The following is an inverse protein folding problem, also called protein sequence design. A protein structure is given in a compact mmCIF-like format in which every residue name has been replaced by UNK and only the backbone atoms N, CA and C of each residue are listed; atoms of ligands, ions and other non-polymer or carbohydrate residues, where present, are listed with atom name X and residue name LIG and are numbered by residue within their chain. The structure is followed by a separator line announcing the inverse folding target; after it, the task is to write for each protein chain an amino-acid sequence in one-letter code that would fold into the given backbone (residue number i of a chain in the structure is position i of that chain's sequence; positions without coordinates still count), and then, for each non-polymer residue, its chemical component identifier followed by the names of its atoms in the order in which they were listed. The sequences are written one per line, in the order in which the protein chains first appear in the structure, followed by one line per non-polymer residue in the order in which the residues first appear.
data_IF_616415047074
#
_entry.id   IF_616415047074
#
_cell.length_a   1.000
_cell.length_b   1.000
_cell.length_c   1.000
_cell.angle_alpha   90.00
_cell.angle_beta   90.00
_cell.angle_gamma   90.00
#
_symmetry.space_group_name_H-M   'P 1'
#
loop_
_entity.id
_entity.type
_entity.pdbx_description
1 polymer ?
#
# COMPACT_ATOMS: atom_id res chain seq x y z
N UNK A 1 -6.76 10.33 -13.74
CA UNK A 1 -6.70 9.34 -13.22
C UNK A 1 -4.84 9.57 -13.19
N UNK A 2 -4.16 9.08 -12.56
CA UNK A 2 -2.79 8.63 -12.10
C UNK A 2 -2.34 7.58 -10.94
N UNK A 3 -1.32 7.64 -10.83
CA UNK A 3 -0.63 6.21 -10.20
C UNK A 3 -0.90 6.23 -8.90
N UNK A 4 -1.52 5.42 -8.25
CA UNK A 4 -1.37 4.49 -7.04
C UNK A 4 -0.69 3.05 -7.00
N UNK A 5 -0.29 3.38 -5.33
CA UNK A 5 0.20 2.07 -4.95
C UNK A 5 -0.35 1.09 -3.88
N UNK A 6 -0.96 0.00 -4.43
CA UNK A 6 -1.86 -0.39 -2.67
C UNK A 6 -1.21 -2.12 -2.57
N UNK A 7 -1.39 -2.68 -1.55
CA UNK A 7 0.10 -3.59 -0.97
C UNK A 7 -1.31 -4.92 -2.08
N UNK A 8 -0.39 -5.76 -2.52
CA UNK A 8 -1.01 -7.14 -2.93
C UNK A 8 -1.11 -8.12 -1.95
N UNK A 9 -2.15 -9.07 -1.76
CA UNK A 9 -1.77 -10.20 -0.87
C UNK A 9 -1.25 -10.80 -1.39
N UNK A 10 -0.53 -11.62 -0.16
CA UNK A 10 0.31 -12.99 -0.13
C UNK A 10 -0.34 -14.11 -0.29
N UNK A 11 0.20 -15.03 -0.90
CA UNK A 11 0.00 -16.34 -0.91
C UNK A 11 -0.14 -17.22 0.06
N UNK A 12 -1.55 -17.53 0.71
CA UNK A 12 -1.54 -18.74 2.32
C UNK A 12 -1.00 -19.59 2.13
N UNK A 13 -0.25 -20.10 2.63
CA UNK A 13 0.84 -21.40 2.94
C UNK A 13 -0.36 -22.69 1.77
N UNK A 14 0.42 -22.65 1.26
CA UNK A 14 -0.51 -24.01 0.16
C UNK A 14 -1.40 -23.77 -0.59
N UNK A 15 -1.70 -22.73 -0.84
CA UNK A 15 -2.70 -21.67 -1.99
C UNK A 15 -1.79 -21.12 -2.99
N UNK A 16 -0.32 -21.24 -3.17
CA UNK A 16 0.83 -20.54 -3.73
C UNK A 16 0.14 -20.64 -5.20
N UNK A 17 0.03 -21.60 -5.52
CA UNK A 17 -0.15 -22.25 -6.95
C UNK A 17 -1.42 -21.35 -7.64
N UNK A 18 -2.10 -21.28 -6.66
CA UNK A 18 -3.91 -20.57 -7.22
C UNK A 18 -3.32 -19.37 -7.35
N UNK A 19 -2.59 -18.93 -6.34
CA UNK A 19 -2.46 -17.26 -6.43
C UNK A 19 -1.39 -17.05 -7.38
N UNK A 20 -0.56 -17.68 -7.72
CA UNK A 20 0.46 -17.11 -8.98
C UNK A 20 0.42 -17.78 -10.47
N UNK A 21 -1.25 -18.64 -10.56
CA UNK A 21 -1.44 -18.56 -11.51
C UNK A 21 -2.24 -17.68 -12.19
N UNK A 22 -3.19 -17.13 -10.75
CA UNK A 22 -4.01 -16.23 -11.26
C UNK A 22 -3.64 -14.42 -11.54
N UNK A 23 -2.19 -14.38 -11.22
CA UNK A 23 -1.70 -13.06 -10.84
C UNK A 23 -0.81 -13.21 -12.24
N UNK A 24 -1.00 -14.39 -13.53
CA UNK A 24 -0.63 -14.35 -14.59
C UNK A 24 1.06 -14.69 -14.52
N UNK A 25 1.13 -15.21 -13.67
CA UNK A 25 3.07 -15.88 -13.47
C UNK A 25 2.79 -17.50 -14.26
N UNK A 26 3.61 -18.35 -15.00
CA UNK A 26 3.68 -19.29 -15.05
C UNK A 26 4.26 -20.12 -13.89
N UNK A 27 4.06 -21.43 -13.36
CA UNK A 27 3.84 -22.29 -12.61
C UNK A 27 5.50 -22.63 -11.99
N UNK A 28 6.41 -21.98 -12.42
CA UNK A 28 7.60 -22.01 -12.23
C UNK A 28 8.14 -20.50 -11.37
N UNK A 29 8.58 -21.32 -9.90
CA UNK A 29 9.23 -20.36 -9.13
C UNK A 29 9.88 -19.23 -9.62
N UNK A 30 10.95 -19.76 -10.76
CA UNK A 30 12.02 -18.93 -11.21
C UNK A 30 11.60 -17.56 -11.84
N UNK A 31 10.27 -17.76 -12.59
CA UNK A 31 9.23 -16.87 -13.05
C UNK A 31 8.89 -15.83 -12.20
N UNK A 32 8.55 -16.43 -10.86
CA UNK A 32 8.18 -15.48 -9.86
C UNK A 32 8.86 -14.40 -9.04
N UNK A 33 10.53 -14.36 -9.44
CA UNK A 33 11.25 -13.31 -9.47
C UNK A 33 11.25 -12.03 -10.31
N UNK A 34 10.65 -12.15 -11.67
CA UNK A 34 10.96 -11.20 -12.65
C UNK A 34 9.66 -9.81 -12.47
N UNK A 35 9.91 -8.56 -13.02
CA UNK A 35 8.90 -7.81 -12.93
C UNK A 35 8.14 -8.43 -13.99
N UNK A 36 6.69 -8.05 -14.32
CA UNK A 36 5.95 -8.13 -15.05
C UNK A 36 5.17 -6.86 -15.12
N UNK A 37 4.67 -6.75 -16.72
CA UNK A 37 4.10 -5.80 -17.03
C UNK A 37 2.75 -5.95 -17.11
N UNK A 38 2.06 -6.91 -16.11
CA UNK A 38 1.03 -7.40 -15.94
C UNK A 38 -0.09 -6.85 -15.32
N UNK A 39 -1.12 -5.73 -16.05
CA UNK A 39 -2.55 -5.37 -15.84
C UNK A 39 -2.86 -5.86 -15.29
N UNK A 40 -3.51 -6.15 -13.88
CA UNK A 40 -4.75 -7.21 -13.14
C UNK A 40 -5.96 -6.95 -14.14
N UNK A 41 -6.51 -8.62 -14.61
CA UNK A 41 -7.64 -8.95 -15.23
C UNK A 41 -7.66 -8.72 -16.71
N UNK A 42 -6.44 -8.11 -16.99
CA UNK A 42 -6.36 -8.36 -19.18
C UNK A 42 -5.50 -8.80 -19.74
N UNK A 43 -4.55 -9.55 -19.27
CA UNK A 43 -3.48 -10.98 -19.83
C UNK A 43 -4.38 -11.79 -19.93
N UNK A 44 -4.43 -12.84 -20.73
CA UNK A 44 -4.71 -14.17 -21.31
C UNK A 44 -4.26 -15.24 -20.86
N UNK A 45 -4.30 -15.37 -19.47
CA UNK A 45 -3.85 -16.96 -19.17
C UNK A 45 -5.05 -17.26 -18.75
N UNK A 46 -5.28 -18.38 -18.80
CA UNK A 46 -6.70 -19.73 -18.53
C UNK A 46 -7.32 -18.77 -17.55
N UNK A 47 -8.86 -18.69 -17.58
CA UNK A 47 -9.79 -18.65 -16.63
C UNK A 47 -9.95 -19.91 -16.10
N UNK A 48 -9.17 -20.62 -15.54
CA UNK A 48 -9.16 -21.75 -14.56
C UNK A 48 -9.24 -21.63 -12.92
N UNK A 49 -9.12 -20.20 -12.74
CA UNK A 49 -8.83 -19.93 -11.18
C UNK A 49 -9.87 -18.81 -11.82
N UNK A 50 -11.21 -19.07 -10.36
CA UNK A 50 -12.35 -17.73 -10.12
C UNK A 50 -11.35 -16.87 -9.23
N UNK A 51 -12.04 -15.78 -9.14
CA UNK A 51 -11.77 -14.43 -8.26
C UNK A 51 -12.31 -15.17 -6.88
N UNK A 52 -12.92 -15.43 -6.79
CA UNK A 52 -12.93 -16.06 -5.66
C UNK A 52 -12.09 -17.34 -4.70
N UNK A 53 -11.50 -18.10 -5.74
CA UNK A 53 -10.65 -19.14 -5.06
C UNK A 53 -9.18 -18.50 -5.45
N UNK A 54 -8.94 -17.12 -5.48
CA UNK A 54 -8.16 -16.11 -5.85
C UNK A 54 -8.00 -15.42 -4.73
N UNK A 55 -9.38 -15.26 -4.10
CA UNK A 55 -9.52 -14.38 -2.43
C UNK A 55 -9.27 -15.43 -1.39
N UNK A 56 -10.13 -16.24 -1.84
CA UNK A 56 -9.75 -17.56 -0.67
C UNK A 56 -8.16 -18.10 -0.92
N UNK A 57 -7.31 -17.87 -2.00
CA UNK A 57 -6.05 -18.63 -1.83
C UNK A 57 -5.20 -17.44 -1.22
N UNK A 58 -5.50 -16.29 -1.01
CA UNK A 58 -4.40 -15.41 -0.36
C UNK A 58 -4.71 -15.03 1.25
N UNK A 59 -3.50 -14.15 1.66
CA UNK A 59 -3.73 -13.54 3.30
C UNK A 59 -3.67 -11.99 2.85
N UNK A 60 -4.66 -11.32 2.52
CA UNK A 60 -4.89 -9.70 2.83
C UNK A 60 -4.00 -9.10 3.70
N UNK A 61 -4.00 -7.42 2.96
CA UNK A 61 -3.02 -6.71 3.62
C UNK A 61 -3.70 -6.31 5.23
N UNK A 62 -5.15 -6.45 4.91
CA UNK A 62 -5.81 -6.13 6.14
C UNK A 62 -5.16 -7.47 7.32
N UNK A 63 -5.32 -8.41 6.88
CA UNK A 63 -4.98 -9.36 7.77
C UNK A 63 -3.57 -9.86 8.49
N UNK A 64 -2.64 -8.85 7.72
CA UNK A 64 -1.43 -9.08 8.58
C UNK A 64 -1.21 -7.61 9.30
N UNK A 65 -2.20 -6.70 9.02
CA UNK A 65 -2.14 -5.42 9.87
C UNK A 65 -2.09 -5.70 11.40
N UNK A 66 -3.00 -6.67 11.75
CA UNK A 66 -3.93 -7.02 12.59
C UNK A 66 -4.51 -5.66 13.45
N UNK A 67 -5.34 -5.19 12.81
CA UNK A 67 -6.12 -4.14 13.12
C UNK A 67 -7.48 -4.51 13.97
N UNK A 68 -7.44 -4.16 15.36
CA UNK A 68 -8.45 -4.20 16.11
C UNK A 68 -9.80 -4.64 15.53
N UNK A 69 -10.85 -5.48 15.92
CA UNK A 69 -12.14 -5.89 15.42
C UNK A 69 -13.42 -5.95 16.32
N UNK A 70 -14.38 -5.19 15.47
CA UNK A 70 -15.05 -5.27 16.47
C UNK A 70 -15.96 -6.75 16.42
N UNK A 71 -16.27 -6.45 18.02
CA UNK A 71 -17.37 -7.82 18.24
C UNK A 71 -16.26 -8.77 18.83
N UNK A 72 -15.03 -8.22 18.94
CA UNK A 72 -13.61 -8.85 19.15
C UNK A 72 -13.16 -8.32 20.61
N UNK A 73 -12.68 -7.13 20.40
CA UNK A 73 -11.52 -6.33 20.72
C UNK A 73 -12.38 -4.92 21.13
N UNK A 74 -12.19 -4.37 22.91
CA UNK A 74 -13.11 -3.57 23.39
C UNK A 74 -12.97 -2.51 22.57
N UNK A 75 -11.41 -1.99 22.26
CA UNK A 75 -11.20 -1.06 21.48
C UNK A 75 -11.86 -0.60 20.35
N UNK A 76 -12.28 -1.40 19.64
CA UNK A 76 -13.02 -1.53 18.31
C UNK A 76 -14.49 -1.45 18.40
N UNK A 77 -14.97 -2.03 19.91
CA UNK A 77 -16.52 -2.32 20.16
C UNK A 77 -16.44 -0.38 20.45
N UNK A 78 -15.36 0.01 21.49
CA UNK A 78 -15.84 2.02 21.35
C UNK A 78 -15.70 2.45 20.12
N UNK A 79 -14.91 2.59 19.65
CA UNK A 79 -14.98 3.08 18.10
C UNK A 79 -15.89 3.05 17.53
N UNK A 80 -16.59 1.70 17.31
CA UNK A 80 -18.05 1.43 16.88
C UNK A 80 -19.24 1.96 17.21
N UNK A 81 -18.72 2.32 18.86
CA UNK A 81 -19.98 3.34 19.36
C UNK A 81 -19.89 4.98 19.48
N UNK A 82 -18.93 4.87 18.92
CA UNK A 82 -18.20 6.47 18.97
C UNK A 82 -18.45 6.91 17.59
N UNK A 83 -18.64 6.33 16.36
CA UNK A 83 -18.96 6.22 14.89
C UNK A 83 -20.49 5.99 15.17
N UNK A 84 -21.16 5.26 15.73
CA UNK A 84 -22.67 5.21 15.68
C UNK A 84 -23.19 6.50 16.34
N UNK A 85 -22.55 6.96 17.03
CA UNK A 85 -23.12 8.45 17.53
C UNK A 85 -23.06 9.82 16.71
N UNK A 86 -22.09 9.92 15.81
CA UNK A 86 -21.82 10.50 15.09
C UNK A 86 -22.58 10.48 13.47
N UNK A 87 -22.83 8.86 13.41
CA UNK A 87 -23.15 8.53 11.81
C UNK A 87 -24.80 9.20 11.43
N UNK A 88 -25.00 9.84 10.52
CA UNK A 88 -26.46 10.46 9.89
C UNK A 88 -27.14 9.18 9.82
N UNK A 89 -26.59 8.30 9.27
CA UNK A 89 -27.87 6.83 8.87
C UNK A 89 -27.14 6.12 9.88
N UNK A 90 -27.73 5.65 10.59
CA UNK A 90 -27.58 4.35 11.65
C UNK A 90 -28.79 3.57 11.75
N UNK A 91 -28.59 2.42 11.72
CA UNK A 91 -29.46 1.89 12.76
C UNK A 91 -30.37 1.85 13.74
N UNK A 92 -31.17 1.94 14.34
CA UNK A 92 -32.44 2.30 15.10
C UNK A 92 -31.70 1.90 16.59
N UNK A 93 -30.51 1.20 16.28
CA UNK A 93 -29.80 0.37 18.09
C UNK A 93 -27.87 0.42 17.81
N UNK A 94 -27.54 0.88 19.16
CA UNK A 94 -26.46 0.24 18.80
C UNK A 94 -26.07 -1.29 18.79
N UNK A 95 -26.34 -2.25 19.05
CA UNK A 95 -26.75 -3.34 19.24
C UNK A 95 -26.45 -4.21 17.66
N UNK A 96 -27.25 -3.30 17.22
CA UNK A 96 -27.83 -3.88 15.63
C UNK A 96 -26.25 -3.37 15.04
N UNK A 97 -25.90 -2.03 14.89
CA UNK A 97 -25.07 -1.50 14.21
C UNK A 97 -23.82 -2.35 14.86
N UNK A 98 -23.46 -2.76 15.85
CA UNK A 98 -22.09 -3.09 16.37
C UNK A 98 -22.61 -4.70 15.99
N UNK A 99 -23.32 -5.42 15.68
CA UNK A 99 -23.67 -6.74 14.85
C UNK A 99 -23.34 -6.61 13.26
N UNK A 100 -23.96 -5.58 12.77
CA UNK A 100 -23.68 -5.04 11.56
C UNK A 100 -22.08 -4.90 10.92
N UNK A 101 -21.20 -4.60 11.81
CA UNK A 101 -19.83 -4.06 11.88
C UNK A 101 -19.36 -5.11 12.25
N UNK A 102 -19.70 -6.83 13.14
CA UNK A 102 -18.88 -7.73 13.39
C UNK A 102 -17.98 -8.45 12.43
N UNK A 103 -16.87 -8.19 13.24
CA UNK A 103 -15.62 -8.77 12.15
C UNK A 103 -14.87 -7.91 11.95
N UNK A 104 -15.55 -6.50 11.23
CA UNK A 104 -14.94 -5.37 11.05
C UNK A 104 -13.72 -5.02 11.15
N UNK A 105 -12.47 -4.99 10.33
CA UNK A 105 -10.84 -4.50 10.93
C UNK A 105 -10.97 -2.97 10.90
N UNK A 106 -10.30 -2.13 12.21
CA UNK A 106 -10.71 -0.90 12.35
C UNK A 106 -9.22 -0.33 12.52
N UNK A 107 -8.64 0.05 11.27
CA UNK A 107 -7.95 0.42 10.99
C UNK A 107 -7.71 2.27 11.58
N UNK A 108 -7.95 2.70 11.92
CA UNK A 108 -8.19 4.34 12.68
C UNK A 108 -7.30 3.99 13.96
N UNK A 109 -7.69 2.55 14.35
CA UNK A 109 -7.01 2.09 15.93
C UNK A 109 -5.27 1.45 15.64
N UNK A 110 -5.04 1.35 14.19
CA UNK A 110 -3.39 1.09 14.22
C UNK A 110 -2.85 2.41 14.37
N UNK A 111 -1.65 2.15 15.09
CA UNK A 111 -0.68 3.13 15.42
C UNK A 111 0.16 3.72 13.81
N UNK A 112 0.49 4.56 13.72
CA UNK A 112 1.04 5.53 12.20
C UNK A 112 1.91 4.72 11.90
N UNK A 113 2.30 4.19 10.41
CA UNK A 113 3.88 3.72 10.64
C UNK A 113 3.76 3.69 8.73
N UNK A 114 4.88 3.51 8.23
CA UNK A 114 5.23 4.05 7.06
C UNK A 114 4.10 2.90 6.25
N UNK A 115 3.64 1.77 6.62
CA UNK A 115 2.26 1.44 5.39
C UNK A 115 1.15 2.46 5.38
N UNK A 116 1.09 3.03 6.44
CA UNK A 116 0.37 4.38 6.07
C UNK A 116 0.64 5.28 5.68
N UNK A 117 0.96 5.74 4.32
CA UNK A 117 1.72 7.43 4.19
C UNK A 117 1.24 8.38 4.14
N UNK A 118 1.52 9.12 4.03
CA UNK A 118 1.39 11.03 3.87
C UNK A 118 0.36 10.98 2.64
N UNK A 119 1.59 10.90 1.84
CA UNK A 119 1.18 11.10 0.29
C UNK A 119 0.17 9.41 -0.03
N UNK A 120 -1.21 10.51 -0.17
CA UNK A 120 -2.37 9.41 -0.22
C UNK A 120 -3.56 10.25 -0.53
N UNK A 121 -3.87 9.78 -1.18
CA UNK A 121 -5.56 10.21 -1.87
C UNK A 121 -7.07 9.89 -0.89
N UNK A 122 -6.62 8.78 0.53
CA UNK A 122 -7.61 8.36 1.27
C UNK A 122 -8.58 9.71 1.79
N UNK A 123 -7.96 10.37 1.92
CA UNK A 123 -8.77 11.80 2.48
C UNK A 123 -9.99 12.19 1.50
N UNK A 124 -9.37 11.98 0.48
CA UNK A 124 -10.63 12.76 -0.88
C UNK A 124 -11.24 11.86 -1.35
N UNK A 125 -11.60 10.55 -1.48
CA UNK A 125 -12.31 9.79 -1.07
C UNK A 125 -13.00 8.28 -0.19
N UNK A 126 -13.76 8.08 0.58
CA UNK A 126 -13.93 7.57 1.16
C UNK A 126 -14.16 5.60 1.06
N UNK A 127 -13.83 5.28 -0.34
CA UNK A 127 -13.16 4.29 -0.75
C UNK A 127 -12.02 3.97 -1.35
N UNK A 128 -10.98 5.09 -1.09
CA UNK A 128 -9.77 5.02 -0.97
C UNK A 128 -9.01 4.10 0.42
N UNK A 129 -8.04 3.82 0.57
CA UNK A 129 -7.70 2.91 1.75
C UNK A 129 -6.36 3.87 2.33
N UNK A 130 -6.59 4.03 3.57
CA UNK A 130 -5.19 4.30 4.35
C UNK A 130 -3.85 4.31 3.82
N UNK A 131 -3.72 2.65 3.52
CA UNK A 131 -2.30 2.29 2.98
C UNK A 131 -2.47 2.53 1.57
N UNK A 132 -3.14 3.05 0.35
CA UNK A 132 -2.83 3.69 -0.65
C UNK A 132 -1.85 4.97 -0.62
N UNK A 133 -0.45 4.32 -1.42
CA UNK A 133 0.70 5.50 -1.76
C UNK A 133 0.65 5.85 -2.87
N UNK A 134 0.06 7.62 -2.99
CA UNK A 134 -0.11 8.34 -4.28
C UNK A 134 1.56 8.62 -5.05
N UNK A 135 2.04 7.29 -5.82
CA UNK A 135 3.23 7.39 -6.36
C UNK A 135 3.30 8.34 -7.85
N UNK A 136 2.16 9.01 -8.02
CA UNK A 136 1.78 9.54 -9.01
C UNK A 136 3.07 11.00 -9.05
N UNK A 137 3.33 11.64 -7.57
CA UNK A 137 3.97 12.43 -7.21
C UNK A 137 6.02 11.63 -7.49
N UNK A 138 5.90 10.83 -7.67
CA UNK A 138 7.18 10.26 -8.33
C UNK A 138 7.52 10.91 -9.46
N UNK A 139 6.80 11.01 -10.47
CA UNK A 139 7.12 11.95 -12.01
C UNK A 139 7.77 13.17 -11.35
N UNK A 140 7.54 13.65 -10.47
CA UNK A 140 8.73 15.26 -9.84
C UNK A 140 9.64 14.82 -9.64
N UNK A 141 9.84 13.44 -9.48
CA UNK A 141 11.31 13.45 -9.03
C UNK A 141 12.19 12.50 -10.06
N UNK A 142 12.27 12.81 -10.95
CA UNK A 142 12.63 11.75 -12.34
C UNK A 142 14.13 11.59 -12.60
N UNK A 143 14.01 12.99 -12.00
CA UNK A 143 15.61 13.46 -11.84
C UNK A 143 16.75 13.27 -11.21
N UNK A 144 16.24 12.67 -9.65
CA UNK A 144 16.41 12.24 -9.02
C UNK A 144 16.69 10.96 -8.73
N UNK A 145 15.62 10.18 -9.63
CA UNK A 145 15.74 8.50 -8.93
C UNK A 145 15.83 7.92 -10.47
N UNK A 146 16.02 8.75 -11.27
CA UNK A 146 16.42 8.03 -13.46
C UNK A 146 14.82 7.67 -13.81
N UNK A 147 15.14 7.57 -15.40
CA UNK A 147 14.06 6.97 -15.55
C UNK A 147 13.92 5.35 -15.41
N UNK A 148 14.94 4.78 -15.40
CA UNK A 148 14.61 3.14 -15.13
C UNK A 148 13.68 2.69 -13.86
N UNK A 149 13.75 3.56 -12.59
CA UNK A 149 13.13 3.22 -11.55
C UNK A 149 11.99 3.80 -11.38
N UNK A 150 11.31 5.35 -12.56
CA UNK A 150 10.33 5.66 -12.68
C UNK A 150 9.62 4.71 -13.60
N UNK A 151 10.10 3.98 -14.44
CA UNK A 151 9.31 2.89 -15.24
C UNK A 151 8.76 2.12 -14.42
N UNK A 152 9.76 1.21 -13.40
CA UNK A 152 9.42 0.68 -12.65
C UNK A 152 8.53 0.64 -11.39
N UNK A 153 7.98 2.06 -11.05
CA UNK A 153 6.60 2.46 -10.44
C UNK A 153 5.84 1.80 -10.93
N UNK A 154 5.50 1.92 -12.43
CA UNK A 154 4.16 1.69 -13.46
C UNK A 154 4.11 -0.33 -12.99
N UNK A 155 5.15 -1.04 -13.07
CA UNK A 155 4.81 -2.34 -12.39
C UNK A 155 4.15 -2.72 -11.29
N UNK A 156 3.95 -4.44 -10.95
CA UNK A 156 3.78 -4.95 -10.04
C UNK A 156 5.08 -5.60 -9.34
N UNK A 157 5.00 -5.60 -8.44
CA UNK A 157 6.22 -6.00 -7.21
C UNK A 157 6.10 -7.41 -6.79
N UNK A 158 6.73 -8.55 -6.53
CA UNK A 158 6.32 -9.49 -5.76
C UNK A 158 7.39 -9.17 -4.35
N UNK A 159 7.15 -9.26 -2.99
CA UNK A 159 7.67 -8.67 -1.54
C UNK A 159 9.16 -8.80 -2.22
N UNK A 160 10.06 -9.81 -2.53
CA UNK A 160 11.32 -9.17 -2.89
C UNK A 160 12.06 -8.44 -3.35
N UNK A 161 11.16 -8.17 -4.44
CA UNK A 161 11.07 -7.34 -6.11
C UNK A 161 11.10 -5.70 -5.11
N UNK A 162 9.62 -5.65 -4.22
CA UNK A 162 9.61 -4.46 -3.78
C UNK A 162 10.73 -4.15 -2.70
N UNK A 163 10.96 -4.65 -1.64
CA UNK A 163 12.15 -4.72 -1.12
C UNK A 163 13.37 -3.97 -1.61
N UNK A 164 13.57 -4.68 -3.05
CA UNK A 164 14.61 -4.06 -3.94
C UNK A 164 14.46 -2.71 -4.18
N UNK A 165 13.24 -2.49 -5.13
CA UNK A 165 12.78 -1.55 -5.06
C UNK A 165 12.59 -0.33 -4.29
N UNK A 166 12.43 -0.39 -3.27
CA UNK A 166 12.33 0.37 -1.87
C UNK A 166 13.61 0.54 -1.39
N UNK A 167 14.78 -0.11 -1.42
CA UNK A 167 15.88 -0.13 -1.27
C UNK A 167 17.18 0.82 -2.21
N UNK A 168 16.57 0.42 -3.73
CA UNK A 168 17.16 1.76 -4.75
C UNK A 168 16.43 3.39 -4.36
N UNK A 169 15.00 3.13 -4.15
CA UNK A 169 14.45 4.08 -3.74
C UNK A 169 15.14 4.97 -2.67
N UNK A 170 15.41 4.17 -1.66
CA UNK A 170 16.08 4.97 -0.43
C UNK A 170 17.45 5.18 -0.66
N UNK A 171 18.08 4.80 -1.34
CA UNK A 171 19.94 4.97 -1.67
C UNK A 171 19.84 6.26 -2.97
N UNK A 172 18.54 6.55 -3.82
CA UNK A 172 18.74 7.78 -4.60
C UNK A 172 18.48 8.97 -3.43
N UNK A 173 17.02 8.58 -2.11
CA UNK A 173 16.92 9.82 -1.83
C UNK A 173 17.70 10.16 -0.72
N UNK A 174 18.58 8.95 -0.43
CA UNK A 174 19.97 9.80 0.92
C UNK A 174 20.68 10.57 0.24
N UNK A 175 21.30 9.75 -1.10
CA UNK A 175 22.03 10.53 -1.86
C UNK A 175 21.73 11.85 -2.14
N UNK A 176 20.54 12.53 -2.51
CA UNK A 176 20.05 13.57 -2.91
C UNK A 176 19.83 14.24 -2.08
N UNK A 177 19.33 13.68 -1.09
CA UNK A 177 19.41 14.59 0.92
C UNK A 177 20.76 15.09 1.09
N UNK A 178 21.99 14.22 0.99
CA UNK A 178 23.32 14.53 1.29
C UNK A 178 23.60 15.58 0.74
N UNK A 179 23.08 15.61 -1.13
CA UNK A 179 24.22 16.75 -1.78
C UNK A 179 23.17 17.71 -1.87
N UNK A 180 21.78 17.81 -0.77
CA UNK A 180 21.47 19.23 -1.19
C UNK A 180 21.02 20.22 0.33
N UNK A 181 21.89 19.14 1.40
CA UNK A 181 21.64 19.30 2.73
C UNK A 181 20.66 19.53 3.58
N UNK A 182 19.33 18.19 3.06
CA UNK A 182 17.86 18.10 3.40
C UNK A 182 17.53 16.81 4.36
N UNK A 183 18.95 15.69 4.84
CA UNK A 183 18.94 14.87 5.08
C UNK A 183 17.73 14.55 6.41
N UNK A 184 17.40 15.62 7.03
CA UNK A 184 16.36 15.46 8.19
C UNK A 184 15.04 15.33 7.65
N UNK A 185 14.85 15.28 5.66
CA UNK A 185 13.35 14.92 5.83
C UNK A 185 13.36 13.16 5.80
N UNK A 186 14.44 12.81 6.04
CA UNK A 186 14.19 11.18 4.98
C UNK A 186 13.58 10.05 5.90
N UNK A 187 13.57 10.55 7.74
CA UNK A 187 12.85 9.80 8.29
C UNK A 187 11.63 10.74 9.05
N UNK A 188 11.35 11.88 8.43
CA UNK A 188 10.12 12.96 8.53
C UNK A 188 8.66 11.84 8.27
N UNK A 189 7.66 11.97 9.12
CA UNK A 189 6.63 11.48 8.88
C UNK A 189 5.84 12.37 7.69
N UNK A 190 5.32 13.37 8.25
CA UNK A 190 4.83 14.63 7.32
C UNK A 190 5.96 15.38 7.06
N UNK A 191 5.45 16.54 5.86
CA UNK A 191 6.22 17.25 5.77
C UNK A 191 5.46 18.51 5.54
N UNK A 192 6.01 19.23 6.64
CA UNK A 192 5.15 20.48 6.94
C UNK A 192 6.26 21.83 6.57
N UNK A 193 6.02 21.75 5.34
CA UNK A 193 6.97 22.94 5.27
C UNK A 193 5.43 24.18 4.53
N UNK A 194 5.59 25.11 4.36
CA UNK A 194 4.72 26.25 4.55
C UNK A 194 4.83 27.10 2.84
N UNK A 195 6.15 26.73 2.98
CA UNK A 195 6.71 27.33 1.70
C UNK A 195 6.87 26.73 0.38
N UNK A 196 6.35 27.96 -0.71
CA UNK A 196 5.85 27.27 -2.59
C UNK A 196 6.75 25.99 -2.47
N UNK A 197 5.99 24.93 -2.76
CA UNK A 197 6.00 23.40 -3.04
C UNK A 197 7.06 23.05 -4.29
N UNK A 198 7.04 23.98 -5.43
CA UNK A 198 7.22 23.57 -6.89
C UNK A 198 8.87 23.71 -6.77
N UNK A 199 9.58 22.06 -6.75
CA UNK A 199 11.39 22.46 -6.69
C UNK A 199 11.98 22.36 -5.76
N UNK A 200 11.14 22.34 -4.34
CA UNK A 200 12.23 22.00 -3.20
C UNK A 200 12.61 20.25 -3.06
N UNK A 201 13.92 20.54 -2.85
CA UNK A 201 14.78 19.34 -2.68
C UNK A 201 14.35 18.86 -1.51
N UNK A 202 14.16 19.04 -0.08
CA UNK A 202 13.13 18.83 0.60
C UNK A 202 12.13 17.73 0.23
N UNK A 203 11.25 18.71 -0.60
CA UNK A 203 9.86 17.54 -0.82
C UNK A 203 10.30 16.67 -1.25
N UNK A 204 11.55 16.58 -2.12
CA UNK A 204 11.80 15.56 -3.52
C UNK A 204 11.93 14.43 -2.88
N UNK A 205 13.36 14.56 -1.80
CA UNK A 205 13.69 13.89 -0.96
C UNK A 205 12.74 13.14 0.29
N UNK A 206 11.88 13.54 0.50
CA UNK A 206 10.65 13.54 1.68
C UNK A 206 9.74 12.39 0.72
N UNK A 207 9.53 12.99 -0.27
CA UNK A 207 8.73 11.93 -1.35
C UNK A 207 9.11 10.62 -2.10
N UNK A 208 10.16 10.75 -2.28
CA UNK A 208 11.38 9.26 -2.49
C UNK A 208 11.37 8.66 -1.27
N UNK A 209 11.47 9.36 -0.13
CA UNK A 209 12.20 8.55 1.18
C UNK A 209 10.46 7.78 1.65
N UNK A 210 9.05 8.51 1.27
CA UNK A 210 7.95 8.13 2.14
C UNK A 210 7.99 6.38 1.50
N UNK A 211 7.75 6.66 -0.34
CA UNK A 211 7.87 5.42 -1.20
C UNK A 211 8.55 4.59 -0.86
N UNK A 212 9.91 4.66 -0.23
CA UNK A 212 11.27 4.11 -0.14
C UNK A 212 10.40 3.21 1.33
N UNK A 213 10.29 4.18 2.03
CA UNK A 213 9.77 3.24 3.40
C UNK A 213 8.38 2.18 3.47
N UNK A 214 7.53 2.93 2.49
CA UNK A 214 6.29 2.24 2.29
C UNK A 214 6.65 0.65 1.66
N UNK A 215 7.26 0.88 0.46
CA UNK A 215 7.83 -0.41 0.01
C UNK A 215 8.55 -1.19 0.83
N UNK A 216 9.31 -0.64 1.89
CA UNK A 216 10.07 -1.67 3.09
C UNK A 216 9.10 -2.38 3.82
N UNK A 217 7.94 -1.55 4.42
CA UNK A 217 7.11 -1.78 5.42
C UNK A 217 6.57 -2.48 4.58
N UNK A 218 6.02 -3.02 3.74
CA UNK A 218 4.72 -3.56 2.93
C UNK A 218 5.85 -4.87 2.65
N UNK A 219 6.72 -4.92 2.20
CA UNK A 219 7.83 -6.29 1.58
C UNK A 219 8.14 -7.22 3.07
N UNK A 220 8.31 -6.31 4.12
CA UNK A 220 8.84 -6.96 5.45
C UNK A 220 7.53 -7.90 6.03
N UNK A 221 6.13 -7.12 5.90
CA UNK A 221 5.15 -8.21 6.06
C UNK A 221 4.75 -9.19 4.59
N UNK A 222 5.32 -9.65 3.95
CA UNK A 222 5.25 -10.44 2.57
C UNK A 222 4.33 -9.73 1.16
N UNK A 223 3.96 -8.60 1.39
CA UNK A 223 3.31 -8.44 0.61
C UNK A 223 3.87 -7.72 -0.71
N UNK A 224 3.23 -7.42 -1.39
CA UNK A 224 3.81 -6.82 -3.08
C UNK A 224 3.53 -5.53 -2.94
N UNK A 225 3.24 -5.50 -4.38
CA UNK A 225 2.84 -3.99 -5.03
C UNK A 225 2.08 -4.06 -6.31
N UNK A 226 0.96 -3.87 -5.94
CA UNK A 226 -0.28 -3.55 -6.90
C UNK A 226 -0.07 -1.98 -7.46
N UNK A 227 0.53 -2.11 -9.18
CA UNK A 227 -0.09 -0.34 -9.81
C UNK A 227 -1.11 -0.29 -10.13
N UNK A 228 -1.73 0.81 -9.71
CA UNK A 228 -3.10 0.90 -10.33
C UNK A 228 -2.89 2.72 -10.98
N UNK A 229 -3.67 2.85 -11.93
CA UNK A 229 -3.21 3.69 -12.89
C UNK A 229 -4.27 3.71 -14.33
#
# INVERSE_FOLDING_TARGET
MGLDWNPLGKPRPGGEDVYYRYIGQKSDPDSWLRPNDLKFGKGVFERAVSEDAFHASQISPYETLNAPQVGTHPEADRWAAERYAEAEQRPPTLDEWVENLRGYQVLALLPEDDGFPVYTNWPLNPIWERWTFRAEFLKDCEEVIGPDLLNRAWLNHFPAQLENYGSQLWDCASRYARERNVEHVLNARSFDDEADIADSPALTAHVIASAARWARQWSARGHGLAADY
#
